data_IF_030499166347
#
_entry.id   IF_030499166347
#
_cell.length_a   1.000
_cell.length_b   1.000
_cell.length_c   1.000
_cell.angle_alpha   90.00
_cell.angle_beta   90.00
_cell.angle_gamma   90.00
#
_symmetry.space_group_name_H-M   'P 1'
#
loop_
_entity.id
_entity.type
_entity.pdbx_description
1 polymer ?
#
# COMPACT_ATOMS: atom_id res chain seq x y z
N UNK A 1 2.66 -29.58 -11.25
CA UNK A 1 3.84 -29.33 -10.21
C UNK A 1 3.99 -30.37 -9.32
N UNK A 2 5.33 -30.90 -9.75
CA UNK A 2 5.52 -32.05 -8.31
C UNK A 2 5.95 -31.40 -7.10
N UNK A 3 5.86 -32.68 -5.85
CA UNK A 3 6.44 -31.88 -4.70
C UNK A 3 7.89 -31.50 -4.38
N UNK A 4 8.48 -31.98 -5.27
CA UNK A 4 9.91 -31.63 -5.54
C UNK A 4 10.07 -29.95 -5.76
N UNK A 5 9.54 -29.34 -7.03
CA UNK A 5 9.22 -28.17 -6.94
C UNK A 5 8.56 -27.15 -6.12
N UNK A 6 7.50 -28.20 -5.65
CA UNK A 6 6.55 -27.23 -4.64
C UNK A 6 7.89 -26.56 -3.31
N UNK A 7 8.56 -27.78 -2.82
CA UNK A 7 9.21 -27.65 -2.23
C UNK A 7 10.50 -26.55 -2.18
N UNK A 8 10.95 -26.72 -3.88
CA UNK A 8 11.88 -25.90 -4.03
C UNK A 8 11.29 -24.72 -3.48
N UNK A 9 9.96 -24.26 -4.50
CA UNK A 9 9.43 -23.14 -4.53
C UNK A 9 9.71 -22.02 -2.95
N UNK A 10 8.58 -23.16 -2.25
CA UNK A 10 8.43 -22.84 -1.06
C UNK A 10 9.78 -22.29 -0.28
N UNK A 11 10.82 -22.73 -0.43
CA UNK A 11 12.60 -22.62 0.38
C UNK A 11 12.73 -21.47 -0.22
N UNK A 12 12.01 -21.32 -2.13
CA UNK A 12 13.19 -19.61 -2.38
C UNK A 12 12.12 -18.94 -1.57
N UNK A 13 10.59 -18.35 -1.06
CA UNK A 13 9.87 -17.82 -0.93
C UNK A 13 9.86 -17.69 0.47
N UNK A 14 10.39 -18.27 1.03
CA UNK A 14 10.88 -18.34 2.90
C UNK A 14 12.16 -18.04 2.43
N UNK A 15 12.84 -17.74 1.91
CA UNK A 15 14.25 -17.21 1.82
C UNK A 15 14.24 -15.33 1.35
N UNK A 16 13.06 -14.81 0.71
CA UNK A 16 12.32 -13.87 0.35
C UNK A 16 11.88 -13.10 2.09
N UNK A 17 11.18 -14.07 2.48
CA UNK A 17 10.23 -13.43 3.75
C UNK A 17 11.06 -12.32 4.01
N UNK A 18 12.09 -12.08 4.53
CA UNK A 18 13.10 -10.71 5.42
C UNK A 18 12.96 -9.60 4.48
N UNK A 19 12.27 -9.38 3.90
CA UNK A 19 12.64 -8.70 2.02
C UNK A 19 11.00 -7.90 2.32
N UNK A 20 10.27 -8.75 2.62
CA UNK A 20 8.92 -7.78 2.43
C UNK A 20 8.53 -8.09 3.59
N UNK A 21 9.05 -8.55 5.18
CA UNK A 21 8.22 -8.09 6.33
C UNK A 21 8.21 -6.65 6.68
N UNK A 22 7.81 -5.89 6.86
CA UNK A 22 7.60 -5.11 7.47
C UNK A 22 8.08 -4.90 9.19
N UNK A 23 8.66 -3.70 9.73
CA UNK A 23 9.02 -4.03 11.08
C UNK A 23 8.61 -2.69 11.72
N UNK A 24 6.97 -2.60 11.34
CA UNK A 24 6.75 -0.85 11.29
C UNK A 24 6.05 -1.03 13.06
N UNK A 25 6.68 -0.01 13.95
CA UNK A 25 6.11 0.32 14.92
C UNK A 25 5.33 2.14 14.63
N UNK A 26 4.02 1.78 15.09
CA UNK A 26 3.52 3.24 14.51
C UNK A 26 2.85 3.35 16.51
N UNK A 27 2.90 4.77 17.07
CA UNK A 27 2.01 5.11 18.29
C UNK A 27 1.04 5.51 18.07
N UNK A 28 -0.46 5.19 18.81
CA UNK A 28 -1.95 5.28 18.68
C UNK A 28 -2.26 7.15 18.66
N UNK A 29 -1.65 7.61 19.47
CA UNK A 29 -1.76 9.10 19.26
C UNK A 29 -0.17 9.55 19.04
N UNK A 30 -0.90 11.03 18.06
CA UNK A 30 0.54 11.53 17.70
C UNK A 30 0.93 12.62 18.80
N UNK A 31 2.43 12.52 19.13
CA UNK A 31 3.08 13.47 20.12
C UNK A 31 3.41 14.70 19.48
N UNK A 32 4.49 14.22 18.31
CA UNK A 32 5.35 15.61 17.27
C UNK A 32 4.33 15.35 15.84
N UNK A 33 3.36 15.22 15.48
CA UNK A 33 2.74 15.38 14.29
C UNK A 33 3.63 13.85 13.41
N UNK A 34 3.75 12.97 14.07
CA UNK A 34 4.15 11.47 13.24
C UNK A 34 3.04 10.98 13.00
N UNK A 35 3.50 10.06 12.14
CA UNK A 35 2.56 8.91 11.50
C UNK A 35 2.05 7.87 12.85
N UNK A 36 0.50 7.87 12.59
CA UNK A 36 -0.21 7.34 13.82
C UNK A 36 -0.29 5.61 12.94
N UNK A 37 -1.39 5.06 13.73
CA UNK A 37 -2.14 3.82 13.45
C UNK A 37 -3.11 4.08 12.51
N UNK A 38 -3.76 5.40 13.41
CA UNK A 38 -5.33 5.97 12.40
C UNK A 38 -4.66 6.37 11.10
N UNK A 39 -3.55 6.95 11.30
CA UNK A 39 -3.43 7.59 10.00
C UNK A 39 -3.03 6.60 9.08
N UNK A 40 -2.37 5.51 9.23
CA UNK A 40 -2.23 4.66 8.12
C UNK A 40 -3.11 3.24 7.90
N UNK A 41 -4.43 3.47 8.35
CA UNK A 41 -5.63 2.83 8.79
C UNK A 41 -6.58 3.87 7.94
N UNK A 42 -6.36 5.00 7.65
CA UNK A 42 -7.04 5.61 6.63
C UNK A 42 -6.20 5.44 5.57
N UNK A 43 -5.08 5.42 5.37
CA UNK A 43 -4.37 5.52 4.04
C UNK A 43 -4.76 3.83 3.41
N UNK A 44 -4.91 2.89 4.13
CA UNK A 44 -5.48 1.54 4.11
C UNK A 44 -6.66 1.41 3.66
N UNK A 45 -7.84 2.51 4.02
CA UNK A 45 -8.65 2.90 3.17
C UNK A 45 -9.05 3.43 2.39
N UNK A 46 -8.31 4.17 2.44
CA UNK A 46 -8.13 5.12 0.59
C UNK A 46 -7.81 3.56 -0.25
N UNK A 47 -6.84 2.90 -0.13
CA UNK A 47 -6.34 2.24 -1.30
C UNK A 47 -7.39 1.32 -1.34
N UNK A 48 -8.22 0.85 -0.21
CA UNK A 48 -9.10 -0.35 -0.53
C UNK A 48 -10.04 0.45 -1.52
N UNK A 49 -10.78 1.40 -0.94
CA UNK A 49 -11.73 2.07 -1.97
C UNK A 49 -11.02 2.12 -3.59
N UNK A 50 -9.55 2.50 -3.33
CA UNK A 50 -9.20 2.65 -5.04
C UNK A 50 -9.40 1.45 -5.94
N UNK A 51 -8.82 0.47 -5.12
CA UNK A 51 -9.01 -1.10 -5.99
C UNK A 51 -10.40 -1.05 -5.93
N UNK A 52 -11.58 -0.60 -5.08
CA UNK A 52 -12.95 -1.13 -5.67
C UNK A 52 -13.16 -0.51 -6.94
N UNK A 53 -12.73 0.90 -7.01
CA UNK A 53 -12.98 2.04 -7.82
C UNK A 53 -12.63 1.28 -9.72
N UNK A 54 -11.80 0.99 -9.38
CA UNK A 54 -10.65 0.33 -10.44
C UNK A 54 -11.07 -1.33 -10.56
N UNK A 55 -11.86 -1.91 -9.93
CA UNK A 55 -11.77 -3.41 -10.13
C UNK A 55 -10.80 -4.29 -10.02
N UNK A 56 -10.18 -3.38 -9.19
CA UNK A 56 -8.07 -4.57 -9.29
C UNK A 56 -8.73 -5.80 -8.28
N UNK A 57 -7.92 -7.05 -8.64
CA UNK A 57 -7.83 -7.68 -7.50
C UNK A 57 -7.11 -7.79 -6.09
N UNK A 58 -7.39 -8.32 -4.81
CA UNK A 58 -7.08 -8.13 -3.87
C UNK A 58 -5.20 -8.12 -3.42
N UNK A 59 -4.97 -8.74 -4.53
CA UNK A 59 -3.40 -9.05 -4.41
C UNK A 59 -2.70 -7.48 -4.58
N UNK A 60 -3.22 -6.77 -5.19
CA UNK A 60 -2.85 -5.28 -5.56
C UNK A 60 -2.78 -3.96 -4.20
N UNK A 61 -3.99 -4.40 -3.45
CA UNK A 61 -4.06 -3.99 -1.86
C UNK A 61 -3.25 -4.36 -1.47
N UNK A 62 -2.99 -5.66 -1.13
CA UNK A 62 -1.81 -6.44 -0.20
C UNK A 62 -1.01 -5.61 -0.33
N UNK A 63 -0.41 -5.90 -1.80
CA UNK A 63 1.24 -5.10 -2.59
C UNK A 63 1.40 -3.90 -2.27
N UNK A 64 0.36 -3.24 -2.25
CA UNK A 64 0.33 -1.70 -2.06
C UNK A 64 0.68 -1.73 -0.54
N UNK A 65 -0.31 -1.93 0.78
CA UNK A 65 -0.14 -1.96 2.12
C UNK A 65 1.54 -2.28 2.46
N UNK A 66 1.75 -3.79 1.69
CA UNK A 66 3.26 -3.87 1.94
C UNK A 66 4.27 -2.79 1.87
N UNK A 67 4.16 -2.12 0.59
CA UNK A 67 5.00 -1.08 0.46
C UNK A 67 4.84 0.17 0.85
N UNK A 68 3.90 0.69 0.98
CA UNK A 68 3.74 1.66 2.80
C UNK A 68 4.21 1.34 3.75
N UNK A 69 3.81 -0.20 4.59
CA UNK A 69 4.47 -0.25 5.64
C UNK A 69 6.09 -0.70 5.57
N UNK A 70 6.72 -0.92 4.58
CA UNK A 70 7.57 -1.10 4.09
C UNK A 70 8.44 0.55 4.23
N UNK A 71 8.18 1.20 3.74
CA UNK A 71 8.51 2.45 3.31
C UNK A 71 8.71 3.67 4.88
N UNK A 72 7.34 3.17 5.47
CA UNK A 72 7.13 3.87 6.97
C UNK A 72 8.30 3.10 8.11
N UNK A 73 8.87 1.69 7.57
CA UNK A 73 9.78 0.91 8.58
C UNK A 73 11.03 1.82 8.64
N UNK A 74 11.24 2.11 7.43
CA UNK A 74 12.40 2.95 6.68
C UNK A 74 12.48 4.65 6.94
N UNK A 75 11.61 5.18 6.63
CA UNK A 75 11.92 6.91 6.70
C UNK A 75 10.49 7.33 8.11
N UNK A 76 11.12 8.52 8.34
CA UNK A 76 10.30 9.54 9.20
C UNK A 76 9.47 10.11 8.28
N UNK A 77 8.58 9.68 8.39
CA UNK A 77 7.39 10.80 7.62
C UNK A 77 6.61 11.50 7.90
N UNK A 78 6.07 12.24 8.06
CA UNK A 78 4.81 13.46 8.05
C UNK A 78 3.61 12.92 8.07
N UNK A 79 2.43 13.11 8.24
CA UNK A 79 0.82 12.74 7.50
C UNK A 79 0.61 13.45 6.88
N UNK A 80 1.20 14.79 5.98
CA UNK A 80 0.81 15.68 4.92
C UNK A 80 1.36 14.78 3.71
N UNK A 81 2.49 13.42 3.67
CA UNK A 81 2.75 12.95 2.54
C UNK A 81 1.74 11.41 2.14
N UNK A 82 1.62 11.16 3.50
CA UNK A 82 0.84 10.07 3.33
C UNK A 82 0.08 9.69 1.83
N UNK A 83 -1.13 10.73 1.42
CA UNK A 83 -1.99 10.25 0.32
C UNK A 83 -0.77 9.90 -0.69
N UNK A 84 0.14 11.07 -0.87
CA UNK A 84 1.58 10.93 -2.10
C UNK A 84 2.07 9.09 -1.92
N UNK A 85 2.18 9.01 -0.69
CA UNK A 85 3.00 7.35 -0.66
C UNK A 85 2.00 5.95 -1.00
N UNK A 86 1.00 6.59 -0.10
CA UNK A 86 -0.20 5.63 -0.56
C UNK A 86 -0.40 5.36 -2.37
N UNK A 87 -0.67 6.36 -2.70
CA UNK A 87 -1.19 6.61 -4.40
C UNK A 87 0.55 6.05 -4.98
N UNK A 88 1.44 6.38 -4.69
CA UNK A 88 2.80 5.84 -5.14
C UNK A 88 2.92 4.35 -5.70
N UNK A 89 2.37 3.97 -4.02
CA UNK A 89 2.54 2.35 -4.12
C UNK A 89 1.19 1.88 -4.18
N UNK A 90 0.33 2.33 -4.54
CA UNK A 90 -0.87 2.07 -5.41
C UNK A 90 -0.58 1.18 -6.77
N UNK A 91 0.08 2.88 -7.00
CA UNK A 91 0.73 2.69 -8.69
C UNK A 91 1.68 1.35 -9.10
N UNK A 92 2.85 1.53 -7.97
CA UNK A 92 3.90 0.34 -7.59
C UNK A 92 3.29 -0.97 -7.79
N UNK A 93 2.40 -1.03 -7.31
CA UNK A 93 1.52 -2.56 -7.06
C UNK A 93 1.02 -3.24 -8.24
N UNK A 94 0.43 -2.49 -9.15
CA UNK A 94 -0.30 -2.39 -10.17
C UNK A 94 0.95 -2.48 -10.93
N UNK A 95 2.26 -2.13 -11.26
CA UNK A 95 3.08 -2.61 -12.04
C UNK A 95 3.93 -3.97 -11.91
N UNK A 96 3.93 -3.96 -10.40
CA UNK A 96 4.89 -5.28 -9.90
C UNK A 96 3.57 -6.68 -10.54
N UNK A 97 2.54 -6.37 -10.20
CA UNK A 97 1.36 -7.30 -10.48
C UNK A 97 1.13 -7.85 -12.33
N UNK A 98 1.80 -6.90 -13.05
CA UNK A 98 2.02 -6.66 -14.22
C UNK A 98 0.07 -6.49 -15.13
N UNK A 99 -0.25 -5.43 -13.85
CA UNK A 99 -1.99 -5.11 -14.64
C UNK A 99 -1.82 -4.07 -15.64
N UNK A 100 -2.70 -3.66 -16.02
CA UNK A 100 -2.79 -2.92 -16.83
C UNK A 100 -2.67 -1.32 -16.03
N UNK A 101 -1.74 -0.69 -16.70
CA UNK A 101 -1.45 0.84 -16.15
C UNK A 101 -2.38 1.57 -15.86
N UNK A 102 -3.16 2.02 -14.97
CA UNK A 102 -3.47 3.08 -14.39
C UNK A 102 -3.48 4.48 -14.99
N UNK A 103 -4.40 5.58 -15.50
CA UNK A 103 -4.02 6.60 -15.84
C UNK A 103 -3.68 7.64 -14.93
N UNK A 104 -2.23 7.88 -14.90
CA UNK A 104 -1.82 8.35 -13.24
C UNK A 104 -2.57 10.19 -13.22
N UNK A 105 -3.13 10.42 -14.24
CA UNK A 105 -4.01 11.43 -13.87
C UNK A 105 -4.95 11.56 -12.95
N UNK A 106 -5.95 10.61 -13.17
CA UNK A 106 -7.07 10.44 -12.33
C UNK A 106 -6.24 10.27 -10.87
N UNK A 107 -5.01 9.38 -10.43
CA UNK A 107 -4.32 9.33 -9.66
C UNK A 107 -3.84 10.64 -8.76
N UNK A 108 -3.40 11.37 -9.28
CA UNK A 108 -3.08 12.80 -9.41
C UNK A 108 -4.54 13.79 -8.74
N UNK A 109 -5.17 13.35 -9.38
CA UNK A 109 -6.24 13.96 -8.86
C UNK A 109 -7.20 13.96 -7.61
N UNK A 110 -6.89 12.64 -7.27
CA UNK A 110 -7.57 11.71 -5.86
C UNK A 110 -6.34 12.18 -4.98
N UNK A 111 -5.02 12.13 -5.11
CA UNK A 111 -4.24 12.38 -3.98
C UNK A 111 -4.30 13.70 -3.81
N UNK A 112 -4.15 14.86 -4.73
CA UNK A 112 -4.69 16.27 -4.37
C UNK A 112 -5.93 16.84 -3.64
N UNK A 113 -6.84 15.93 -3.41
CA UNK A 113 -8.34 16.28 -3.24
C UNK A 113 -8.31 16.29 -1.64
N UNK A 114 -7.50 15.40 -1.17
CA UNK A 114 -7.17 15.00 0.13
C UNK A 114 -8.01 13.39 0.58
N UNK A 115 -8.41 13.07 -0.68
CA UNK A 115 -9.38 11.71 -0.26
C UNK A 115 -11.14 11.98 0.15
N UNK A 116 -10.89 13.50 0.23
CA UNK A 116 -12.74 13.73 0.41
C UNK A 116 -13.75 13.30 -0.57
N UNK A 117 -13.00 13.03 -1.92
CA UNK A 117 -14.23 12.41 -3.02
C UNK A 117 -14.20 10.98 -3.05
N UNK A 118 -13.89 10.31 -2.47
CA UNK A 118 -14.20 9.17 -2.30
C UNK A 118 -15.29 8.41 -1.13
N UNK A 119 -15.45 9.63 0.04
CA UNK A 119 -16.68 9.15 0.60
C UNK A 119 -17.92 10.19 0.54
N UNK A 120 -17.81 10.69 -0.97
CA UNK A 120 -19.37 11.50 -1.21
C UNK A 120 -20.53 10.47 -2.19
N UNK A 121 -20.03 9.29 -2.50
CA UNK A 121 -20.53 7.95 -3.29
C UNK A 121 -21.29 6.88 -1.93
N UNK A 122 -21.63 7.43 -1.00
CA UNK A 122 -22.50 6.26 -0.60
C UNK A 122 -23.57 6.72 0.49
#
# INVERSE_FOLDING_TARGET
>A
MSFEEMMAKLSELLALEPKYQPNLYLPQQSVNGEITIGTRDGAAHVLRCLKVWYELPNDVLFAAINLVDRFLTKMKVRPKHMACISVSSFHLAVQQLSLPIIDTEDLIAISQRGGSVLMDEN
#
